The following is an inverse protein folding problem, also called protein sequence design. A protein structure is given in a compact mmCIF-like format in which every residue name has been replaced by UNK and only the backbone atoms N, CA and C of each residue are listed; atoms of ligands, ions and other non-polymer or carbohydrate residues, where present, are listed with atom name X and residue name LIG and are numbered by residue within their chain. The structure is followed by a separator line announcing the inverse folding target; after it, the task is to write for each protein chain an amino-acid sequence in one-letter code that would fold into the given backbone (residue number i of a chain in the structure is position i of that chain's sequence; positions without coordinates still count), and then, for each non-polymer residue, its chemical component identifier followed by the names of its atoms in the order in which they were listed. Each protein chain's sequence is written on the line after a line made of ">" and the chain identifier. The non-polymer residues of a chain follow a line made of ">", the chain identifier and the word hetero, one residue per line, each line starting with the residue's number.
data_IF_653500624750
#
_entry.id   IF_653500624750
#
_cell.length_a   1.000
_cell.length_b   1.000
_cell.length_c   1.000
_cell.angle_alpha   90.00
_cell.angle_beta   90.00
_cell.angle_gamma   90.00
#
_symmetry.space_group_name_H-M   'P 1'
#
loop_
_entity.id
_entity.type
_entity.pdbx_description
1 polymer ?
#
# COMPACT_ATOMS: atom_id res chain seq x y z
N UNK A 1 -24.65 -27.29 -11.01
CA UNK A 1 -24.29 -27.53 -9.50
C UNK A 1 -25.02 -25.95 -8.82
N UNK A 2 -25.98 -26.09 -8.00
CA UNK A 2 -26.43 -25.10 -7.45
C UNK A 2 -25.86 -23.65 -7.12
N UNK A 3 -24.75 -24.01 -7.06
CA UNK A 3 -23.57 -22.27 -7.13
C UNK A 3 -23.34 -21.90 -8.39
N UNK A 4 -23.90 -22.33 -9.68
CA UNK A 4 -24.23 -22.05 -11.11
C UNK A 4 -24.90 -21.59 -11.58
N UNK A 5 -26.12 -22.10 -10.92
CA UNK A 5 -27.83 -21.34 -11.25
C UNK A 5 -27.51 -19.98 -10.32
N UNK A 6 -27.40 -20.08 -8.98
CA UNK A 6 -27.52 -19.29 -8.07
C UNK A 6 -26.46 -17.58 -8.90
N UNK A 7 -25.06 -18.27 -9.10
CA UNK A 7 -24.88 -16.71 -10.20
C UNK A 7 -25.43 -16.56 -11.78
N UNK A 8 -26.41 -17.39 -12.00
CA UNK A 8 -27.62 -16.77 -12.97
C UNK A 8 -28.06 -15.84 -12.51
N UNK A 9 -28.80 -15.76 -11.49
CA UNK A 9 -30.04 -15.03 -10.90
C UNK A 9 -29.42 -13.52 -10.48
N UNK A 10 -28.22 -13.20 -10.51
CA UNK A 10 -27.54 -12.09 -9.63
C UNK A 10 -27.00 -10.77 -10.55
N UNK A 11 -27.52 -9.81 -10.53
CA UNK A 11 -27.66 -8.76 -11.41
C UNK A 11 -26.17 -8.57 -12.00
N UNK A 12 -26.01 -8.57 -13.85
CA UNK A 12 -24.87 -8.01 -14.42
C UNK A 12 -23.61 -7.15 -13.44
N UNK A 13 -23.95 -6.56 -12.65
CA UNK A 13 -22.97 -5.72 -11.96
C UNK A 13 -21.90 -6.18 -10.78
N UNK A 14 -23.26 -7.18 -9.97
CA UNK A 14 -23.06 -7.68 -8.60
C UNK A 14 -22.07 -8.59 -9.11
N UNK A 15 -22.05 -9.51 -10.29
CA UNK A 15 -21.26 -10.87 -10.81
C UNK A 15 -20.27 -9.66 -10.82
N UNK A 16 -20.17 -8.98 -11.70
CA UNK A 16 -18.43 -7.95 -12.15
C UNK A 16 -18.13 -7.83 -10.80
N UNK A 17 -19.00 -6.92 -9.66
CA UNK A 17 -18.07 -6.72 -8.02
C UNK A 17 -17.40 -8.14 -7.59
N UNK A 18 -18.29 -9.17 -7.57
CA UNK A 18 -17.84 -10.45 -7.33
C UNK A 18 -16.27 -10.81 -7.26
N UNK A 19 -16.25 -11.00 -8.76
CA UNK A 19 -15.07 -11.55 -9.27
C UNK A 19 -14.11 -10.18 -9.26
N UNK A 20 -14.32 -8.95 -9.22
CA UNK A 20 -13.58 -7.86 -8.50
C UNK A 20 -12.82 -7.88 -7.13
N UNK A 21 -13.97 -8.58 -6.54
CA UNK A 21 -13.47 -8.52 -5.01
C UNK A 21 -12.63 -9.21 -4.85
N UNK A 22 -12.79 -10.72 -5.40
CA UNK A 22 -11.58 -11.71 -5.59
C UNK A 22 -10.27 -11.39 -6.44
N UNK A 23 -10.35 -11.22 -7.34
CA UNK A 23 -9.03 -10.48 -8.16
C UNK A 23 -8.25 -9.46 -7.43
N UNK A 24 -9.31 -8.39 -6.67
CA UNK A 24 -8.47 -7.53 -5.72
C UNK A 24 -7.65 -8.34 -4.74
N UNK A 25 -8.06 -9.15 -3.97
CA UNK A 25 -8.10 -9.97 -2.73
C UNK A 25 -6.80 -10.83 -3.48
N UNK A 26 -6.83 -11.45 -4.35
CA UNK A 26 -5.32 -12.15 -5.22
C UNK A 26 -4.51 -11.20 -5.19
N UNK A 27 -4.57 -9.73 -5.97
CA UNK A 27 -3.67 -9.16 -6.75
C UNK A 27 -3.20 -8.66 -4.87
N UNK A 28 -3.94 -7.89 -3.74
CA UNK A 28 -3.52 -7.85 -2.64
C UNK A 28 -2.78 -8.58 -1.98
N UNK A 29 -3.16 -9.66 -1.91
CA UNK A 29 -2.36 -10.96 -1.57
C UNK A 29 -1.13 -11.09 -2.16
N UNK A 30 -0.73 -11.18 -3.63
CA UNK A 30 0.33 -11.15 -4.40
C UNK A 30 1.28 -10.02 -4.72
N UNK A 31 1.11 -8.83 -4.56
CA UNK A 31 2.24 -7.50 -4.20
C UNK A 31 2.42 -7.58 -2.30
N UNK A 32 1.30 -8.06 -1.78
CA UNK A 32 1.81 -7.88 -0.11
C UNK A 32 2.34 -9.23 0.61
N UNK A 33 2.51 -10.27 -0.21
CA UNK A 33 3.59 -11.87 -0.30
C UNK A 33 4.91 -11.42 0.36
N UNK A 34 5.36 -10.25 -0.62
CA UNK A 34 6.75 -9.98 -1.55
C UNK A 34 7.70 -9.08 0.52
N UNK A 35 6.66 -8.53 1.07
CA UNK A 35 6.87 -7.96 2.12
C UNK A 35 8.24 -8.36 3.27
N UNK A 36 8.19 -9.63 3.61
CA UNK A 36 8.52 -10.45 4.53
C UNK A 36 10.09 -10.65 4.48
N UNK A 37 9.89 -11.06 2.62
CA UNK A 37 11.37 -11.47 2.54
C UNK A 37 12.54 -10.67 1.58
N UNK A 38 11.38 -9.46 1.10
CA UNK A 38 11.79 -8.48 -0.11
C UNK A 38 13.17 -8.06 0.46
N UNK A 39 13.65 -7.69 1.41
CA UNK A 39 15.06 -7.11 1.55
C UNK A 39 16.17 -8.40 1.72
N UNK A 40 15.48 -9.33 2.74
CA UNK A 40 16.26 -10.65 3.23
C UNK A 40 16.61 -11.24 1.86
N UNK A 41 16.19 -10.96 0.63
CA UNK A 41 16.16 -11.53 -0.58
C UNK A 41 17.38 -10.43 -1.34
N UNK A 42 17.10 -9.01 -1.21
CA UNK A 42 18.39 -8.11 -1.54
C UNK A 42 19.66 -8.37 -1.15
N UNK A 43 19.66 -8.75 0.25
CA UNK A 43 20.77 -9.28 1.38
C UNK A 43 21.68 -10.49 0.36
N UNK A 44 20.76 -11.61 0.36
CA UNK A 44 21.06 -13.06 -0.34
C UNK A 44 21.86 -12.53 -1.81
N UNK A 45 21.44 -12.04 -2.53
CA UNK A 45 21.66 -11.72 -3.88
C UNK A 45 23.17 -10.93 -4.04
N UNK A 46 22.94 -10.00 -2.96
CA UNK A 46 24.19 -9.05 -2.88
C UNK A 46 24.23 -8.04 -4.21
N UNK A 47 25.52 -7.48 -4.11
CA UNK A 47 25.72 -6.00 -5.07
C UNK A 47 26.47 -6.82 -5.79
N UNK A 48 26.33 -6.25 -7.46
CA UNK A 48 26.85 -6.09 -8.32
C UNK A 48 28.68 -4.87 -8.55
N UNK A 49 27.72 -3.84 -7.53
CA UNK A 49 28.37 -2.43 -7.51
C UNK A 49 28.81 -1.70 -6.42
N UNK A 50 29.07 -2.72 -5.41
CA UNK A 50 29.26 -2.47 -4.35
C UNK A 50 28.34 -1.78 -3.31
N UNK A 51 27.16 -1.57 -3.82
CA UNK A 51 25.84 -0.19 -2.53
C UNK A 51 25.41 -1.55 -1.79
N UNK A 52 25.60 -0.43 -0.66
CA UNK A 52 25.32 -1.07 0.44
C UNK A 52 23.57 -1.60 0.49
N UNK A 53 23.56 -3.13 1.06
CA UNK A 53 22.52 -3.92 1.47
C UNK A 53 21.28 -3.02 1.82
N UNK A 54 21.69 -2.09 2.77
CA UNK A 54 20.58 -1.30 3.59
C UNK A 54 19.88 -0.22 2.11
N UNK A 55 20.63 0.36 1.48
CA UNK A 55 20.67 1.08 0.11
C UNK A 55 20.01 0.54 -0.59
N UNK A 56 20.22 -0.95 -1.33
CA UNK A 56 19.54 -1.77 -2.26
C UNK A 56 18.09 -2.15 -1.74
N UNK A 57 18.09 -2.56 -0.36
CA UNK A 57 16.85 -2.83 0.79
C UNK A 57 15.83 -1.86 0.33
N UNK A 58 16.36 -0.65 0.51
CA UNK A 58 15.66 0.61 0.65
C UNK A 58 15.27 1.49 -0.72
N UNK A 59 15.95 0.91 -2.14
CA UNK A 59 16.32 1.58 -3.24
C UNK A 59 14.95 0.43 -4.04
N UNK A 60 14.91 -0.52 -3.32
CA UNK A 60 13.68 -1.32 -3.99
C UNK A 60 12.15 -1.49 -3.53
N UNK A 61 12.24 -0.60 -2.85
CA UNK A 61 10.41 0.12 -2.11
C UNK A 61 10.92 1.17 -2.79
N UNK A 62 12.02 2.03 -2.87
CA UNK A 62 11.46 3.45 -3.58
C UNK A 62 11.46 3.54 -4.88
N UNK A 63 12.07 2.68 -5.95
CA UNK A 63 11.96 2.20 -7.32
C UNK A 63 10.86 2.10 -7.52
N UNK A 64 9.88 1.16 -7.10
CA UNK A 64 8.83 1.04 -7.08
C UNK A 64 7.72 2.26 -7.38
N UNK A 65 7.73 3.12 -5.97
CA UNK A 65 7.03 4.30 -5.99
C UNK A 65 7.25 5.52 -6.62
N UNK A 66 8.50 5.61 -7.22
CA UNK A 66 8.77 6.51 -7.75
C UNK A 66 8.28 6.15 -9.31
N UNK A 67 8.31 5.36 -9.92
CA UNK A 67 7.75 4.76 -11.25
C UNK A 67 6.61 5.05 -11.22
N UNK A 68 5.93 4.07 -10.19
CA UNK A 68 4.54 4.47 -10.19
C UNK A 68 3.93 5.37 -10.06
N UNK A 69 4.60 6.83 -9.31
CA UNK A 69 4.15 8.15 -9.59
C UNK A 69 4.02 8.43 -10.50
N UNK A 70 5.21 8.31 -11.60
CA UNK A 70 4.81 8.51 -12.90
C UNK A 70 4.22 7.97 -13.68
N UNK A 71 4.13 7.22 -13.96
CA UNK A 71 3.11 6.50 -14.48
C UNK A 71 1.52 6.22 -14.54
N UNK A 72 1.63 6.24 -12.98
CA UNK A 72 -0.28 6.55 -12.45
C UNK A 72 -1.13 7.78 -12.94
N UNK A 73 -0.38 8.80 -13.81
CA UNK A 73 -1.40 10.20 -14.36
C UNK A 73 -1.41 9.49 -16.32
N UNK A 74 -0.64 8.64 -16.46
CA UNK A 74 -0.45 8.41 -18.19
C UNK A 74 -1.50 6.92 -18.06
N UNK A 75 -1.65 6.17 -16.98
CA UNK A 75 -2.70 4.89 -17.22
C UNK A 75 -4.05 5.63 -17.10
N UNK A 76 -3.88 6.82 -16.06
CA UNK A 76 -5.35 7.07 -16.37
C UNK A 76 -5.90 7.32 -17.46
N UNK A 77 -5.14 8.24 -17.97
CA UNK A 77 -5.66 8.60 -19.45
C UNK A 77 -5.95 7.77 -20.47
N UNK A 78 -5.35 6.68 -20.32
CA UNK A 78 -5.35 5.48 -21.08
C UNK A 78 -6.24 4.83 -20.66
N UNK A 79 -6.72 4.87 -19.11
CA UNK A 79 -8.11 3.89 -19.23
C UNK A 79 -9.13 4.75 -19.71
N UNK A 80 -9.41 6.04 -19.52
CA UNK A 80 -10.04 6.74 -20.05
C UNK A 80 -10.53 6.68 -21.35
N UNK A 81 -9.58 6.27 -22.60
CA UNK A 81 -9.56 6.14 -23.60
C UNK A 81 -9.86 4.59 -24.39
N UNK A 82 -9.11 3.62 -23.46
CA UNK A 82 -9.40 2.48 -24.21
C UNK A 82 -10.11 1.06 -23.24
N UNK A 83 -10.47 1.50 -21.52
CA UNK A 83 -11.61 0.84 -20.89
C UNK A 83 -10.58 0.69 -19.50
N UNK A 84 -11.29 0.70 -18.84
CA UNK A 84 -10.77 0.32 -17.37
C UNK A 84 -10.67 -1.14 -16.76
N UNK A 85 -11.42 -2.06 -17.93
CA UNK A 85 -11.20 -3.62 -18.02
C UNK A 85 -9.57 -4.07 -18.13
N UNK A 86 -9.50 -3.01 -19.52
CA UNK A 86 -7.84 -3.38 -19.85
C UNK A 86 -6.98 -3.03 -18.67
N UNK A 87 -6.62 -2.00 -18.40
CA UNK A 87 -6.04 -1.61 -17.34
C UNK A 87 -5.97 -2.40 -16.06
N UNK A 88 -6.99 -2.82 -15.79
CA UNK A 88 -7.12 -4.01 -14.63
C UNK A 88 -5.78 -5.35 -15.13
N UNK A 89 -6.68 -6.21 -16.24
CA UNK A 89 -5.76 -7.28 -17.01
C UNK A 89 -4.19 -6.45 -17.16
N UNK A 90 -4.05 -5.72 -17.53
CA UNK A 90 -2.74 -5.01 -17.91
C UNK A 90 -1.60 -5.43 -16.53
N UNK A 91 -2.03 -4.72 -15.65
CA UNK A 91 -1.29 -4.70 -14.19
C UNK A 91 -1.41 -6.21 -13.69
N UNK A 92 -2.61 -6.87 -13.84
CA UNK A 92 -2.02 -8.02 -13.22
C UNK A 92 -1.49 -8.91 -14.62
N UNK A 93 -1.60 -8.96 -15.56
CA UNK A 93 -0.61 -9.91 -16.19
C UNK A 93 0.54 -9.39 -16.68
N UNK A 94 0.81 -7.66 -16.80
CA UNK A 94 2.66 -7.32 -16.67
C UNK A 94 3.23 -7.41 -15.10
N UNK A 95 2.44 -7.60 -14.06
CA UNK A 95 2.18 -7.84 -13.06
C UNK A 95 3.03 -9.29 -12.53
N UNK A 96 2.25 -10.09 -13.14
CA UNK A 96 2.49 -11.76 -13.13
C UNK A 96 3.75 -12.21 -14.00
N UNK A 97 4.23 -11.61 -14.94
CA UNK A 97 5.51 -11.47 -15.57
C UNK A 97 6.78 -10.92 -14.95
N UNK A 98 6.49 -9.92 -14.34
CA UNK A 98 7.29 -9.03 -13.79
C UNK A 98 7.55 -9.83 -12.51
N UNK A 99 6.84 -10.25 -11.64
CA UNK A 99 6.84 -11.24 -10.41
C UNK A 99 8.01 -12.59 -10.60
N UNK A 100 7.23 -13.40 -12.11
CA UNK A 100 7.87 -14.37 -12.19
C UNK A 100 9.45 -14.03 -12.65
N UNK A 101 9.47 -12.88 -13.59
CA UNK A 101 11.44 -12.35 -14.02
C UNK A 101 11.83 -12.33 -12.42
N UNK A 102 11.33 -11.69 -11.50
CA UNK A 102 11.86 -11.56 -10.11
C UNK A 102 12.52 -12.72 -9.27
N UNK A 103 12.13 -13.77 -9.75
CA UNK A 103 12.08 -15.39 -9.10
C UNK A 103 13.67 -15.50 -9.84
N UNK A 104 14.18 -14.62 -10.82
CA UNK A 104 15.34 -15.36 -11.51
C UNK A 104 16.13 -14.50 -11.87
N UNK A 105 16.36 -13.33 -10.87
CA UNK A 105 17.37 -12.35 -10.63
C UNK A 105 18.73 -13.15 -9.83
N UNK A 106 19.56 -12.50 -10.55
CA UNK A 106 21.07 -12.98 -9.75
C UNK A 106 21.67 -11.50 -8.82
N UNK A 107 21.21 -10.48 -8.95
CA UNK A 107 21.73 -9.10 -8.10
C UNK A 107 20.59 -8.13 -7.53
N UNK A 108 20.87 -7.21 -6.50
CA UNK A 108 20.59 -6.61 -6.32
C UNK A 108 19.68 -5.61 -7.19
N UNK A 109 20.77 -5.20 -7.62
CA UNK A 109 20.42 -4.15 -8.50
C UNK A 109 19.37 -4.32 -10.09
N UNK A 110 19.63 -5.94 -10.41
CA UNK A 110 18.98 -6.62 -11.18
C UNK A 110 16.79 -6.52 -10.10
N UNK A 111 16.91 -6.47 -9.12
CA UNK A 111 15.70 -6.55 -8.37
C UNK A 111 15.15 -5.18 -8.06
N UNK A 112 16.18 -4.45 -8.20
CA UNK A 112 15.48 -3.10 -8.29
C UNK A 112 15.01 -2.35 -9.41
N UNK A 113 15.81 -2.41 -10.53
CA UNK A 113 15.26 -2.54 -12.21
C UNK A 113 14.19 -2.93 -11.91
N UNK A 114 13.43 -4.30 -11.66
CA UNK A 114 12.56 -4.80 -11.74
C UNK A 114 11.38 -4.09 -11.22
N UNK A 115 11.70 -4.15 -9.64
CA UNK A 115 10.99 -3.26 -8.87
C UNK A 115 10.21 -1.90 -9.64
N UNK A 116 11.33 -1.48 -10.58
CA UNK A 116 10.93 -0.26 -11.40
C UNK A 116 10.22 -0.32 -12.60
N UNK A 117 10.47 -1.48 -12.78
CA UNK A 117 9.50 -1.47 -14.00
C UNK A 117 8.06 -1.96 -13.57
N UNK A 118 7.92 -2.56 -12.30
CA UNK A 118 6.44 -2.93 -11.64
C UNK A 118 6.09 -1.74 -11.22
N UNK A 119 6.22 -0.75 -11.17
CA UNK A 119 5.71 0.19 -10.49
C UNK A 119 4.91 0.62 -11.94
N UNK A 120 5.86 1.25 -13.04
CA UNK A 120 5.05 1.54 -14.06
C UNK A 120 4.16 0.66 -14.81
N UNK A 121 4.31 -0.87 -14.32
CA UNK A 121 3.13 -1.76 -15.19
C UNK A 121 1.76 -1.76 -14.22
N UNK A 122 2.10 -1.91 -13.06
CA UNK A 122 1.20 -2.14 -11.86
C UNK A 122 0.26 -0.44 -11.80
N UNK A 123 -0.97 -0.75 -10.94
CA UNK A 123 -2.05 0.23 -11.04
C UNK A 123 -3.39 -0.12 -10.59
N UNK A 124 -3.39 -1.58 -10.00
CA UNK A 124 -4.73 -1.89 -10.16
C UNK A 124 -5.95 -1.22 -9.49
N UNK A 125 -5.77 -0.66 -8.24
CA UNK A 125 -6.68 -0.19 -7.29
C UNK A 125 -7.24 0.60 -7.95
N UNK A 126 -6.13 1.36 -8.69
CA UNK A 126 -7.19 3.44 -9.33
C UNK A 126 -8.00 2.60 -10.70
N UNK A 127 -7.63 1.52 -11.25
CA UNK A 127 -8.65 0.57 -12.29
C UNK A 127 -9.78 0.27 -11.85
N UNK A 128 -9.59 -0.67 -10.84
CA UNK A 128 -10.75 -1.57 -10.10
C UNK A 128 -11.55 -0.63 -9.32
N UNK A 129 -11.12 0.07 -9.08
CA UNK A 129 -11.91 1.60 -8.47
C UNK A 129 -13.19 2.23 -9.26
N UNK A 130 -12.40 2.76 -10.43
CA UNK A 130 -12.61 3.34 -11.52
C UNK A 130 -13.54 2.28 -12.41
N UNK A 131 -13.64 0.80 -12.88
CA UNK A 131 -14.18 0.38 -13.33
C UNK A 131 -15.91 -0.03 -12.68
N UNK A 132 -15.41 -0.48 -10.79
CA UNK A 132 -17.09 -0.81 -10.12
C UNK A 132 -17.80 0.48 -10.37
N UNK A 133 -17.15 1.52 -9.95
CA UNK A 133 -18.01 3.14 -10.05
C UNK A 133 -18.67 3.37 -11.13
N UNK A 134 -17.69 2.75 -12.74
CA UNK A 134 -18.92 3.23 -13.97
C UNK A 134 -19.80 1.90 -13.71
N UNK A 135 -20.34 0.76 -13.29
CA UNK A 135 -21.37 -0.21 -13.31
C UNK A 135 -21.75 -0.41 -12.04
N UNK A 136 -21.76 0.08 -10.86
CA UNK A 136 -22.61 -0.01 -9.74
C UNK A 136 -23.64 0.67 -9.75
N UNK A 137 -24.28 0.66 -9.63
CA UNK A 137 -26.18 1.60 -9.68
C UNK A 137 -25.84 2.91 -7.82
N UNK A 138 -26.33 3.72 -8.32
CA UNK A 138 -25.49 4.88 -7.32
C UNK A 138 -25.95 4.97 -5.85
N UNK A 139 -27.34 4.17 -5.50
CA UNK A 139 -27.59 3.60 -4.39
C UNK A 139 -27.05 2.43 -3.91
N UNK A 140 -25.92 1.87 -4.61
CA UNK A 140 -25.46 0.76 -3.81
C UNK A 140 -23.75 1.18 -4.03
N UNK A 141 -23.16 2.49 -4.84
CA UNK A 141 -22.02 2.49 -4.96
C UNK A 141 -21.12 2.31 -3.91
N UNK A 142 -21.60 2.88 -2.51
CA UNK A 142 -20.93 3.01 -1.12
C UNK A 142 -21.24 1.57 -0.65
N UNK A 143 -21.23 -0.05 -1.04
CA UNK A 143 -21.59 -0.99 -0.42
C UNK A 143 -20.26 -1.71 -1.68
N UNK A 144 -20.29 -1.46 -3.10
CA UNK A 144 -19.30 -1.61 -3.97
C UNK A 144 -18.01 -1.48 -3.86
N UNK A 145 -17.77 -0.37 -3.43
CA UNK A 145 -16.47 0.28 -2.73
C UNK A 145 -16.09 -0.53 -1.51
N UNK A 146 -17.07 -0.20 -0.36
CA UNK A 146 -16.47 -0.84 0.56
C UNK A 146 -15.81 -2.89 0.59
N UNK A 147 -16.95 -3.09 -0.43
CA UNK A 147 -16.33 -4.83 -0.92
C UNK A 147 -15.28 -4.62 -1.32
N UNK A 148 -14.58 -4.00 -2.61
CA UNK A 148 -13.26 -3.50 -3.17
C UNK A 148 -12.53 -3.17 -1.67
N UNK A 149 -12.75 -2.21 -1.38
CA UNK A 149 -11.35 -2.18 -0.23
C UNK A 149 -11.32 -2.89 1.04
N UNK A 150 -12.61 -3.88 1.30
CA UNK A 150 -12.36 -5.02 2.14
C UNK A 150 -11.36 -5.96 1.59
N UNK A 151 -11.51 -5.94 0.09
CA UNK A 151 -10.64 -7.18 -0.22
C UNK A 151 -8.96 -6.91 -0.65
N UNK A 152 -8.92 -5.45 -0.69
CA UNK A 152 -8.02 -5.14 -0.64
C UNK A 152 -7.09 -4.93 0.53
N UNK A 153 -7.37 -4.64 1.88
CA UNK A 153 -6.70 -4.47 3.47
C UNK A 153 -7.11 -6.04 3.82
N UNK A 154 -7.83 -7.21 3.20
CA UNK A 154 -7.67 -8.59 4.09
C UNK A 154 -6.43 -8.85 3.31
N UNK A 155 -6.34 -8.86 1.80
CA UNK A 155 -5.34 -8.94 1.16
C UNK A 155 -3.83 -8.68 2.07
N UNK A 156 -3.83 -7.11 2.53
CA UNK A 156 -2.73 -6.65 2.94
C UNK A 156 -2.45 -7.31 4.07
N UNK A 157 -3.34 -7.18 4.90
CA UNK A 157 -3.00 -8.12 5.82
C UNK A 157 -2.65 -9.66 5.99
N UNK A 158 -3.43 -10.26 5.19
CA UNK A 158 -2.89 -11.85 5.22
C UNK A 158 -1.48 -11.90 5.01
N UNK A 159 -1.38 -11.21 3.25
CA UNK A 159 -0.37 -11.75 2.41
C UNK A 159 0.85 -11.46 3.08
N UNK A 160 1.30 -11.06 3.85
CA UNK A 160 2.26 -11.29 4.75
C UNK A 160 3.15 -12.69 5.42
N UNK A 161 2.07 -12.98 6.15
CA UNK A 161 2.02 -14.01 6.51
C UNK A 161 2.41 -15.28 5.48
N UNK A 162 1.15 -15.27 4.49
CA UNK A 162 1.12 -16.19 3.63
C UNK A 162 2.77 -16.20 2.85
N UNK A 163 3.46 -15.20 2.56
CA UNK A 163 4.44 -14.91 2.17
C UNK A 163 5.21 -15.13 2.81
N UNK A 164 5.75 -15.26 3.84
CA UNK A 164 6.67 -15.73 5.41
C UNK A 164 6.81 -16.84 5.19
N UNK A 165 5.16 -17.66 5.58
CA UNK A 165 5.27 -18.94 5.42
C UNK A 165 5.78 -19.83 4.03
N UNK A 166 5.35 -19.36 2.65
CA UNK A 166 5.72 -19.58 1.28
C UNK A 166 7.39 -19.79 1.24
N UNK A 167 8.05 -18.58 1.97
CA UNK A 167 9.47 -18.20 1.53
C UNK A 167 9.94 -19.21 2.70
N UNK A 168 10.13 -19.60 3.59
CA UNK A 168 10.30 -20.42 4.70
C UNK A 168 10.32 -21.83 4.01
N UNK A 169 8.91 -22.62 3.69
CA UNK A 169 8.57 -23.65 3.00
C UNK A 169 9.36 -24.08 2.07
N UNK A 170 9.40 -23.06 0.88
CA UNK A 170 9.96 -23.33 -0.69
C UNK A 170 11.57 -22.49 -0.89
N UNK A 171 11.53 -21.13 -0.34
CA UNK A 171 12.38 -20.26 -0.40
C UNK A 171 11.61 -19.10 -1.21
N UNK A 172 12.92 -17.74 -1.33
CA UNK A 172 12.17 -16.63 -2.58
C UNK A 172 11.63 -16.89 -3.72
N UNK A 173 12.30 -17.67 -4.19
CA UNK A 173 12.52 -18.34 -5.83
C UNK A 173 10.99 -18.25 -6.04
N UNK A 174 11.00 -19.32 -5.33
CA UNK A 174 9.61 -19.85 -5.68
C UNK A 174 8.33 -19.53 -5.17
N UNK A 175 8.26 -19.00 -4.05
CA UNK A 175 7.36 -17.90 -3.33
C UNK A 175 7.11 -16.61 -4.41
N UNK A 176 7.94 -16.01 -5.32
CA UNK A 176 7.92 -15.19 -6.75
C UNK A 176 6.93 -15.82 -7.70
N UNK A 177 7.15 -17.41 -8.07
CA UNK A 177 6.61 -18.07 -8.85
C UNK A 177 5.39 -18.25 -8.75
N UNK A 178 4.96 -18.41 -7.01
CA UNK A 178 3.49 -19.07 -6.72
C UNK A 178 2.87 -17.04 -7.15
N UNK A 179 3.30 -16.10 -6.26
CA UNK A 179 2.94 -14.65 -6.95
C UNK A 179 2.59 -14.84 -8.02
N UNK A 180 3.42 -14.63 -8.74
CA UNK A 180 3.52 -14.80 -10.13
C UNK A 180 1.54 -15.50 -10.58
N UNK A 181 1.42 -17.17 -10.53
CA UNK A 181 0.46 -17.83 -10.69
C UNK A 181 -0.77 -17.32 -9.98
N UNK A 182 -1.04 -16.42 -9.12
CA UNK A 182 -2.14 -15.72 -8.11
C UNK A 182 -2.32 -14.12 -9.00
N UNK A 183 -1.28 -13.80 -9.88
CA UNK A 183 -1.59 -12.79 -10.27
C UNK A 183 -2.00 -12.91 -11.64
N UNK A 184 -1.46 -14.33 -12.11
CA UNK A 184 -2.15 -14.54 -13.47
C UNK A 184 -3.54 -14.91 -13.21
N UNK A 185 -4.01 -15.74 -12.25
CA UNK A 185 -5.21 -16.47 -12.20
C UNK A 185 -6.00 -14.70 -11.85
N UNK A 186 -5.91 -14.45 -11.05
CA UNK A 186 -6.70 -13.11 -10.73
C UNK A 186 -6.90 -12.32 -12.20
N UNK A 187 -5.88 -11.85 -13.01
CA UNK A 187 -6.14 -11.66 -14.28
C UNK A 187 -7.06 -12.51 -15.30
N UNK A 188 -6.80 -13.60 -15.47
CA UNK A 188 -8.10 -14.89 -16.27
C UNK A 188 -9.30 -14.18 -15.88
N UNK A 189 -9.36 -14.47 -14.44
CA UNK A 189 -10.89 -14.56 -13.63
C UNK A 189 -11.21 -13.06 -14.16
N UNK A 190 -10.72 -11.72 -14.20
CA UNK A 190 -11.23 -10.77 -15.24
C UNK A 190 -11.00 -10.75 -16.44
N UNK A 191 -10.31 -11.20 -17.17
CA UNK A 191 -10.59 -11.55 -18.22
C UNK A 191 -11.46 -12.47 -18.75
N UNK A 192 -11.84 -13.77 -18.09
CA UNK A 192 -13.37 -14.21 -18.56
C UNK A 192 -14.72 -13.46 -17.59
N UNK A 193 -14.68 -13.24 -16.87
CA UNK A 193 -15.51 -13.04 -15.77
C UNK A 193 -16.47 -11.66 -15.77
N UNK A 194 -15.39 -10.46 -16.27
CA UNK A 194 -15.82 -9.30 -16.13
C UNK A 194 -16.43 -8.85 -17.48
N UNK A 195 -17.72 -8.41 -18.14
CA UNK A 195 -17.80 -7.58 -19.15
C UNK A 195 -18.02 -6.17 -19.07
N UNK A 196 -17.39 -5.45 -19.69
CA UNK A 196 -16.97 -3.59 -19.69
C UNK A 196 -17.88 -3.80 -20.89
N UNK A 197 -18.97 -2.70 -20.49
CA UNK A 197 -19.85 -1.90 -22.04
C UNK A 197 -18.92 -0.70 -22.13
N UNK A 198 -17.94 -0.22 -22.59
CA UNK A 198 -17.05 1.12 -22.80
C UNK A 198 -17.26 1.35 -24.01
N UNK A 199 -17.98 2.95 -23.66
CA UNK A 199 -18.18 3.89 -24.40
C UNK A 199 -16.88 5.14 -24.33
N UNK A 200 -16.44 5.56 -25.21
CA UNK A 200 -14.82 5.88 -24.78
C UNK A 200 -15.88 7.39 -24.85
N UNK A 201 -15.78 8.18 -23.81
CA UNK A 201 -16.04 9.51 -23.37
C UNK A 201 -15.46 10.70 -24.85
N UNK A 202 -16.31 11.06 -25.19
CA UNK A 202 -16.15 11.97 -26.33
C UNK A 202 -15.48 12.84 -25.63
N UNK A 203 -14.91 13.29 -26.27
CA UNK A 203 -13.77 14.86 -25.42
C UNK A 203 -15.23 15.71 -25.38
N UNK A 204 -16.19 15.65 -24.51
CA UNK A 204 -17.00 16.77 -24.33
C UNK A 204 -15.90 17.61 -23.70
N UNK A 205 -16.16 18.62 -24.20
CA UNK A 205 -16.04 20.24 -23.90
C UNK A 205 -14.30 20.49 -23.13
N UNK A 206 -13.55 21.23 -23.94
CA UNK A 206 -12.73 21.70 -23.15
C UNK A 206 -12.71 22.95 -22.20
N UNK A 207 -12.86 22.16 -21.20
CA UNK A 207 -12.35 23.01 -19.58
C UNK A 207 -11.34 21.92 -18.86
N UNK A 208 -10.05 21.76 -19.36
CA UNK A 208 -9.04 21.66 -18.79
C UNK A 208 -8.98 22.62 -17.77
N UNK A 209 -9.73 22.52 -16.18
CA UNK A 209 -9.29 23.16 -15.51
C UNK A 209 -7.54 23.45 -15.33
N UNK A 210 -7.18 24.54 -15.55
CA UNK A 210 -5.72 24.48 -15.37
C UNK A 210 -5.27 23.63 -14.19
N UNK A 211 -4.72 22.95 -14.40
CA UNK A 211 -4.10 22.11 -13.28
C UNK A 211 -3.27 22.83 -12.02
N UNK A 212 -2.42 23.93 -12.65
CA UNK A 212 -1.85 24.73 -12.08
C UNK A 212 -2.55 25.86 -10.60
N UNK A 213 -4.11 26.29 -11.56
CA UNK A 213 -5.28 26.98 -11.18
C UNK A 213 -5.42 26.54 -9.81
N UNK A 214 -6.27 25.35 -10.16
CA UNK A 214 -6.27 24.41 -8.88
C UNK A 214 -5.82 24.15 -8.08
N UNK A 215 -4.71 24.02 -8.50
CA UNK A 215 -3.08 23.87 -7.13
C UNK A 215 -3.12 24.64 -6.31
N UNK A 216 -2.94 25.67 -6.88
CA UNK A 216 -2.67 27.32 -6.19
C UNK A 216 -4.46 27.66 -5.40
N UNK A 217 -5.37 27.19 -6.02
CA UNK A 217 -6.11 27.64 -4.76
C UNK A 217 -6.07 26.66 -3.68
N UNK A 218 -6.06 25.70 -3.50
CA UNK A 218 -6.50 24.56 -3.08
C UNK A 218 -5.10 24.92 -1.70
N UNK A 219 -3.72 25.42 -2.37
CA UNK A 219 -2.45 25.66 -1.21
C UNK A 219 -3.12 26.87 -0.54
N UNK A 220 -3.99 27.81 -1.16
CA UNK A 220 -4.20 28.84 -0.40
C UNK A 220 -5.33 28.92 0.64
N UNK A 221 -5.75 27.78 0.79
CA UNK A 221 -6.70 27.83 1.80
C UNK A 221 -6.07 27.31 3.13
N UNK A 222 -6.90 27.99 4.27
CA UNK A 222 -5.98 28.08 5.64
C UNK A 222 -6.15 26.30 5.97
N UNK A 223 -5.30 25.74 6.76
CA UNK A 223 -5.07 24.17 7.09
C UNK A 223 -4.47 23.49 6.56
N UNK A 224 -5.22 23.77 5.05
CA UNK A 224 -5.31 22.26 3.65
C UNK A 224 -3.30 22.20 4.06
N UNK A 225 -2.51 23.53 3.90
CA UNK A 225 -0.39 22.71 3.74
C UNK A 225 -0.58 21.68 5.15
N UNK A 226 -1.09 22.73 6.34
CA UNK A 226 -0.71 21.38 7.39
C UNK A 226 -0.95 20.47 7.41
N UNK A 227 -2.62 19.85 6.77
CA UNK A 227 -2.62 18.56 6.38
C UNK A 227 -1.76 17.64 5.65
N UNK A 228 -1.57 18.05 4.72
CA UNK A 228 -0.66 17.43 3.74
C UNK A 228 0.98 17.20 4.43
N UNK A 229 0.99 18.03 4.90
CA UNK A 229 2.63 18.14 5.80
C UNK A 229 2.41 16.65 6.93
N UNK A 230 0.71 16.93 7.76
CA UNK A 230 0.63 15.80 8.63
C UNK A 230 0.49 14.30 7.64
N UNK A 231 0.01 14.78 6.40
CA UNK A 231 0.02 13.23 5.43
C UNK A 231 1.09 12.50 5.51
N UNK A 232 2.18 13.81 4.81
CA UNK A 232 3.63 13.56 4.34
C UNK A 232 4.40 12.73 5.34
N UNK A 233 4.24 13.27 6.30
CA UNK A 233 5.07 12.52 7.80
C UNK A 233 4.43 11.32 8.25
N UNK A 234 3.37 11.49 8.54
CA UNK A 234 2.51 10.18 9.07
C UNK A 234 2.89 9.16 8.22
N UNK A 235 2.57 8.77 7.21
CA UNK A 235 3.17 7.82 6.05
C UNK A 235 4.45 7.72 5.39
N UNK A 236 5.32 8.78 5.67
CA UNK A 236 6.69 8.66 5.99
C UNK A 236 7.39 7.81 6.84
N UNK A 237 6.44 8.38 8.27
CA UNK A 237 7.17 6.92 9.56
C UNK A 237 6.21 5.95 9.36
N UNK A 238 5.10 5.49 8.49
CA UNK A 238 4.96 4.13 8.00
C UNK A 238 5.64 3.43 7.53
N UNK A 239 6.31 3.93 6.44
CA UNK A 239 6.86 3.16 4.95
C UNK A 239 8.82 3.11 5.60
N UNK A 240 8.73 4.15 6.39
CA UNK A 240 10.13 3.78 6.35
C UNK A 240 10.87 2.75 7.28
N UNK A 241 10.58 2.20 7.39
CA UNK A 241 10.36 1.03 8.91
C UNK A 241 10.29 -0.64 8.01
N UNK A 242 9.72 -0.29 6.95
CA UNK A 242 9.30 -1.52 6.00
C UNK A 242 10.40 -2.26 5.57
N UNK A 243 11.37 -1.55 4.67
CA UNK A 243 12.41 -2.28 3.88
C UNK A 243 13.29 -2.92 5.24
N UNK A 244 13.10 -2.71 6.45
CA UNK A 244 14.38 -2.80 8.19
C UNK A 244 14.18 -3.94 8.84
N UNK A 245 12.33 -4.08 8.63
CA UNK A 245 11.95 -4.50 10.29
C UNK A 245 12.11 -6.11 9.79
N UNK A 246 12.10 -7.02 8.76
CA UNK A 246 12.65 -8.08 8.29
C UNK A 246 14.42 -8.26 8.46
N UNK A 247 15.51 -6.95 8.28
CA UNK A 247 16.35 -7.10 8.81
C UNK A 247 16.74 -7.09 10.28
N UNK A 248 15.86 -6.46 10.68
CA UNK A 248 16.03 -6.66 12.76
C UNK A 248 15.72 -7.92 13.15
N UNK A 249 14.23 -8.56 12.39
CA UNK A 249 13.79 -9.62 13.11
C UNK A 249 14.79 -10.84 12.78
N UNK A 250 15.57 -10.43 11.78
CA UNK A 250 16.84 -11.13 11.69
C UNK A 250 18.21 -11.41 12.64
N UNK A 251 18.14 -10.06 13.46
CA UNK A 251 19.17 -10.39 14.50
C UNK A 251 18.21 -10.54 15.74
N UNK A 252 17.20 -10.96 16.21
CA UNK A 252 16.56 -11.21 17.10
C UNK A 252 16.16 -12.58 17.31
N UNK A 253 16.27 -13.54 15.80
CA UNK A 253 16.03 -14.92 15.67
C UNK A 253 17.51 -15.73 15.93
N UNK A 254 17.50 -16.40 16.97
CA UNK A 254 18.86 -17.67 16.80
C UNK A 254 18.33 -18.63 15.76
N UNK A 255 17.75 -18.89 15.58
CA UNK A 255 17.18 -19.92 14.23
C UNK A 255 16.87 -18.95 13.00
N UNK A 256 17.19 -19.10 12.02
CA UNK A 256 16.46 -19.00 10.83
C UNK A 256 15.54 -19.78 9.75
N UNK A 257 15.11 -20.81 10.41
CA UNK A 257 14.60 -21.67 9.98
C UNK A 257 12.82 -20.62 9.57
N UNK A 258 12.24 -20.04 10.94
CA UNK A 258 11.54 -19.64 10.69
C UNK A 258 11.05 -18.56 10.75
N UNK A 259 12.04 -17.33 10.06
CA UNK A 259 12.89 -16.10 9.72
C UNK A 259 11.42 -15.05 9.12
N UNK A 260 11.29 -15.90 7.80
CA UNK A 260 10.12 -14.91 7.14
C UNK A 260 8.61 -15.08 7.44
N UNK A 261 8.43 -16.31 8.12
CA UNK A 261 7.00 -16.42 8.80
C UNK A 261 6.80 -15.77 9.83
N UNK A 262 7.86 -15.48 11.12
CA UNK A 262 8.07 -14.40 12.27
C UNK A 262 7.54 -12.77 11.45
N UNK A 263 8.43 -12.62 10.74
CA UNK A 263 8.72 -11.48 9.99
C UNK A 263 6.58 -10.78 9.82
N UNK A 264 6.08 -12.05 8.59
CA UNK A 264 4.84 -12.34 7.87
C UNK A 264 4.08 -11.99 9.05
N UNK A 265 4.11 -13.02 10.37
CA UNK A 265 3.32 -12.41 11.32
C UNK A 265 3.32 -11.14 12.24
N UNK A 266 4.60 -10.47 12.39
CA UNK A 266 4.65 -9.09 12.92
C UNK A 266 3.78 -8.08 11.89
N UNK A 267 4.42 -7.84 10.65
CA UNK A 267 3.53 -6.99 10.07
C UNK A 267 2.26 -7.47 9.69
N UNK A 268 1.98 -8.78 9.61
CA UNK A 268 0.44 -8.97 9.44
C UNK A 268 -0.63 -8.70 10.29
N UNK A 269 0.11 -9.02 11.92
CA UNK A 269 -0.58 -8.36 13.42
C UNK A 269 -1.09 -6.93 13.31
N UNK A 270 0.36 -6.27 12.52
CA UNK A 270 0.00 -4.94 12.75
C UNK A 270 -0.70 -4.46 11.77
N UNK A 271 -0.63 -4.61 10.59
CA UNK A 271 -1.39 -4.28 9.94
C UNK A 271 -3.25 -4.89 10.17
N UNK A 272 -3.53 -5.96 10.58
CA UNK A 272 -4.78 -6.41 10.83
C UNK A 272 -5.32 -5.75 11.75
N UNK A 273 -4.37 -5.32 13.51
CA UNK A 273 -5.19 -4.45 14.17
C UNK A 273 -4.89 -3.19 13.68
N UNK A 274 -3.87 -2.58 13.22
CA UNK A 274 -4.86 -1.03 12.31
C UNK A 274 -6.07 -1.20 11.83
N UNK A 275 -6.13 -2.30 10.98
CA UNK A 275 -6.86 -2.08 10.01
C UNK A 275 -8.85 -2.25 11.22
N UNK A 276 -8.58 -3.24 12.24
CA UNK A 276 -9.76 -3.15 12.96
C UNK A 276 -9.95 -1.95 13.75
N UNK A 277 -8.85 -1.24 14.69
CA UNK A 277 -9.28 -0.07 14.99
C UNK A 277 -9.26 1.24 13.88
N UNK A 278 -9.08 1.35 12.92
CA UNK A 278 -9.31 2.43 11.75
C UNK A 278 -10.98 2.60 11.93
N UNK A 279 -12.05 1.22 11.78
CA UNK A 279 -13.38 1.43 12.06
C UNK A 279 -13.95 2.10 13.21
N UNK A 280 -12.99 1.50 14.58
CA UNK A 280 -13.54 2.21 15.84
C UNK A 280 -12.61 3.66 15.77
N UNK A 281 -11.78 3.47 15.70
CA UNK A 281 -11.16 5.16 16.27
C UNK A 281 -11.68 6.48 14.66
N UNK A 282 -11.72 5.62 13.82
CA UNK A 282 -12.94 6.55 12.47
C UNK A 282 -13.80 7.23 13.14
N UNK A 283 -15.05 6.16 14.23
CA UNK A 283 -16.39 6.73 14.59
C UNK A 283 -15.80 7.28 16.07
N UNK A 284 -15.10 7.05 16.50
CA UNK A 284 -14.61 8.14 17.86
C UNK A 284 -14.62 9.22 17.24
N UNK A 285 -14.22 10.01 15.94
CA UNK A 285 -13.25 11.09 15.18
C UNK A 285 -14.23 11.46 14.89
N UNK A 286 -15.62 11.58 14.44
CA UNK A 286 -17.14 11.61 14.34
C UNK A 286 -17.66 12.48 15.23
N UNK A 287 -16.99 11.65 16.78
CA UNK A 287 -17.62 12.10 18.22
C UNK A 287 -17.02 13.12 18.59
N UNK A 288 -15.50 12.92 18.66
CA UNK A 288 -14.71 13.90 19.79
C UNK A 288 -13.83 14.90 18.81
N UNK A 289 -14.20 14.95 17.56
CA UNK A 289 -12.73 15.50 16.70
C UNK A 289 -12.08 14.81 16.01
N UNK A 290 -11.74 14.97 14.52
CA UNK A 290 -10.57 13.91 14.23
C UNK A 290 -9.51 14.73 14.65
N UNK A 291 -9.14 15.84 14.96
CA UNK A 291 -7.95 16.14 14.87
C UNK A 291 -7.56 15.30 16.34
N UNK A 292 -8.21 15.82 17.12
CA UNK A 292 -7.86 14.69 18.80
C UNK A 292 -7.45 13.57 18.29
N UNK A 293 -8.26 12.68 18.20
CA UNK A 293 -7.90 11.38 17.46
C UNK A 293 -6.79 11.13 16.59
N UNK A 294 -6.31 12.18 15.75
CA UNK A 294 -4.85 12.05 15.39
C UNK A 294 -4.26 12.12 16.65
N UNK A 295 -4.20 13.20 16.97
CA UNK A 295 -2.67 13.54 18.00
C UNK A 295 -2.98 12.41 18.51
N UNK A 296 -3.83 11.70 19.52
CA UNK A 296 -3.68 10.82 20.47
C UNK A 296 -3.12 9.63 19.93
N UNK A 297 -3.34 9.40 18.20
CA UNK A 297 -3.08 7.73 17.98
C UNK A 297 -1.83 7.94 17.33
N UNK A 298 -1.05 9.15 16.96
CA UNK A 298 0.49 9.64 16.32
C UNK A 298 1.00 9.21 17.50
N UNK A 299 0.87 10.41 18.71
CA UNK A 299 1.46 10.10 20.14
C UNK A 299 1.55 8.81 20.90
N UNK A 300 0.89 7.81 20.94
CA UNK A 300 0.87 6.69 21.12
C UNK A 300 1.29 5.93 20.27
N UNK A 301 1.43 6.13 18.47
CA UNK A 301 2.57 4.94 17.94
C UNK A 301 4.08 5.38 18.16
N UNK A 302 4.12 6.66 18.15
CA UNK A 302 5.46 7.49 18.51
C UNK A 302 5.97 6.68 19.61
N UNK A 303 4.89 6.65 20.79
CA UNK A 303 6.00 6.56 22.16
C UNK A 303 5.75 4.74 21.97
N UNK A 304 5.24 4.14 21.09
CA UNK A 304 5.08 2.84 21.05
C UNK A 304 6.62 2.25 20.35
N UNK A 305 6.84 3.09 19.34
CA UNK A 305 7.96 2.97 18.76
C UNK A 305 9.62 3.03 19.48
N UNK A 306 9.07 3.32 20.27
CA UNK A 306 10.56 4.17 21.03
C UNK A 306 11.01 2.60 21.81
N UNK A 307 10.34 1.67 22.29
CA UNK A 307 10.97 0.69 23.54
C UNK A 307 10.88 -0.73 22.49
N UNK A 308 10.51 -0.18 20.89
CA UNK A 308 10.88 -1.35 19.78
C UNK A 308 12.42 -0.85 19.79
N UNK A 309 12.97 0.00 19.59
CA UNK A 309 14.71 -0.17 19.31
C UNK A 309 15.50 -1.17 20.73
N UNK A 310 14.86 -1.41 21.63
CA UNK A 310 15.63 -2.16 23.12
C UNK A 310 15.17 -3.44 22.62
N UNK A 311 14.30 -3.81 21.80
CA UNK A 311 13.54 -5.44 21.96
C UNK A 311 14.82 -6.39 21.95
N UNK A 312 15.03 -7.70 22.98
CA UNK A 312 15.61 -8.49 22.40
C UNK A 312 14.64 -9.73 21.91
N UNK A 313 13.95 -9.89 22.07
CA UNK A 313 12.68 -11.18 21.13
C UNK A 313 12.26 -10.80 20.36
N UNK A 314 11.75 -11.68 19.19
CA UNK A 314 10.87 -11.57 18.19
C UNK A 314 9.70 -11.21 18.96
N UNK A 315 8.79 -12.12 19.96
CA UNK A 315 7.85 -11.88 20.81
C UNK A 315 7.50 -10.86 21.34
N UNK A 316 8.66 -9.67 22.09
CA UNK A 316 7.99 -8.38 22.61
C UNK A 316 8.03 -7.87 21.20
N UNK A 317 8.70 -7.77 19.62
CA UNK A 317 8.80 -7.10 18.68
C UNK A 317 7.05 -7.19 18.11
N UNK A 318 6.52 -8.24 18.03
CA UNK A 318 5.16 -8.89 17.88
C UNK A 318 4.43 -8.29 18.89
N UNK A 319 4.31 -8.15 19.63
CA UNK A 319 3.44 -7.66 21.07
C UNK A 319 3.46 -6.16 20.64
N UNK A 320 4.39 -4.99 20.75
CA UNK A 320 4.82 -3.56 20.33
C UNK A 320 3.92 -3.62 18.75
N UNK A 321 4.44 -4.17 17.93
CA UNK A 321 3.82 -4.13 16.52
C UNK A 321 2.44 -4.07 16.38
N UNK A 322 1.76 -5.32 16.93
CA UNK A 322 0.37 -5.56 17.21
C UNK A 322 -0.32 -3.94 17.84
N UNK A 323 0.30 -3.36 19.23
CA UNK A 323 -0.36 -2.46 20.12
C UNK A 323 0.51 -0.65 18.63
N UNK A 324 1.33 -0.96 18.53
CA UNK A 324 1.62 0.22 17.63
C UNK A 324 0.41 0.21 16.30
N UNK A 325 0.01 -0.91 15.54
CA UNK A 325 -0.85 -1.09 14.45
C UNK A 325 -1.80 -0.42 14.93
N UNK A 326 -2.37 -1.23 16.13
CA UNK A 326 -3.56 -0.66 16.92
C UNK A 326 -3.88 1.29 17.08
N UNK A 327 -2.91 1.75 17.42
CA UNK A 327 -2.54 2.49 18.04
C UNK A 327 -2.82 3.83 16.32
N UNK A 328 -2.17 3.27 15.17
CA UNK A 328 -1.51 3.94 14.10
C UNK A 328 -3.09 3.75 13.40
N UNK A 329 -3.80 3.04 13.80
CA UNK A 329 -5.37 2.53 12.85
C UNK A 329 -6.06 3.75 12.54
N UNK A 330 -6.27 4.60 13.12
CA UNK A 330 -6.49 6.14 13.31
C UNK A 330 -6.10 6.97 12.19
N UNK A 331 -4.79 6.70 12.02
CA UNK A 331 -4.04 8.10 11.69
C UNK A 331 -4.30 8.49 10.22
N UNK A 332 -4.48 8.24 9.46
CA UNK A 332 -5.46 8.14 7.95
C UNK A 332 -6.54 8.15 7.70
N UNK A 333 -7.82 7.72 8.63
CA UNK A 333 -9.19 8.01 8.36
C UNK A 333 -9.32 9.46 9.28
N UNK A 334 -8.76 9.84 10.20
CA UNK A 334 -8.47 10.99 10.51
C UNK A 334 -7.75 12.07 9.63
N UNK A 335 -6.59 11.99 9.21
CA UNK A 335 -6.22 12.91 8.06
C UNK A 335 -7.32 12.99 6.65
N UNK A 336 -7.73 12.21 6.43
CA UNK A 336 -8.75 12.21 5.10
C UNK A 336 -9.49 12.93 5.57
N UNK A 337 -10.19 12.87 7.10
CA UNK A 337 -11.68 13.29 6.98
C UNK A 337 -11.50 15.04 7.41
N UNK A 338 -9.98 15.56 8.03
CA UNK A 338 -9.67 16.27 8.20
C UNK A 338 -9.50 17.44 6.80
N UNK A 339 -8.88 16.29 5.63
CA UNK A 339 -8.70 17.18 4.51
C UNK A 339 -10.44 17.46 4.06
N UNK A 340 -11.46 16.12 4.30
CA UNK A 340 -12.57 16.53 3.15
C UNK A 340 -13.21 18.18 4.27
N UNK A 341 -12.83 18.05 5.71
CA UNK A 341 -13.19 19.14 5.56
C UNK A 341 -13.06 20.87 5.61
N UNK A 342 -11.71 20.79 4.77
CA UNK A 342 -10.95 21.97 3.86
C UNK A 342 -11.70 21.58 2.45
N UNK A 343 -12.38 20.55 2.21
CA UNK A 343 -12.39 20.62 0.36
C UNK A 343 -14.09 21.50 0.50
N UNK A 344 -13.88 22.37 -0.79
CA UNK A 344 -15.07 22.86 -1.44
C UNK A 344 -15.88 21.96 -2.38
N UNK A 345 -17.11 21.84 -2.12
CA UNK A 345 -17.97 21.40 -3.33
C UNK A 345 -17.18 21.39 -4.64
N UNK A 346 -17.24 20.38 -5.29
CA UNK A 346 -16.28 20.20 -6.77
C UNK A 346 -14.89 20.35 -6.96
N UNK A 347 -14.27 20.45 -5.84
CA UNK A 347 -12.41 20.21 -5.84
C UNK A 347 -12.55 19.14 -5.10
N UNK A 348 -13.19 18.32 -4.99
CA UNK A 348 -13.05 16.63 -4.45
C UNK A 348 -11.58 15.98 -5.10
N UNK A 349 -11.84 16.43 -6.20
CA UNK A 349 -10.89 15.62 -7.06
C UNK A 349 -9.67 16.21 -7.04
N UNK A 350 -9.24 17.13 -7.38
CA UNK A 350 -7.99 18.08 -6.88
C UNK A 350 -7.75 17.63 -5.73
N UNK A 351 -8.19 17.71 -4.66
CA UNK A 351 -7.76 17.76 -3.06
C UNK A 351 -7.09 16.41 -3.04
N UNK A 352 -7.80 15.16 -3.40
CA UNK A 352 -7.61 13.77 -3.15
C UNK A 352 -6.61 13.73 -4.24
N UNK A 353 -6.62 14.12 -5.11
CA UNK A 353 -5.44 14.17 -6.51
C UNK A 353 -4.41 14.57 -5.76
N UNK A 354 -3.87 15.91 -4.97
CA UNK A 354 -2.83 15.97 -4.25
C UNK A 354 -2.46 15.52 -3.31
N UNK A 355 -3.43 14.37 -2.24
CA UNK A 355 -3.11 13.68 -1.51
C UNK A 355 -2.53 12.39 -1.97
N UNK A 356 -3.10 11.88 -2.80
CA UNK A 356 -2.10 10.73 -3.85
C UNK A 356 -0.64 11.01 -4.15
N UNK A 357 -1.03 12.06 -4.41
CA UNK A 357 0.83 12.48 -4.74
C UNK A 357 1.84 12.32 -3.74
N UNK A 358 1.29 13.55 -2.84
CA UNK A 358 1.81 13.29 -1.22
C UNK A 358 2.40 11.96 -0.78
N UNK A 359 1.03 11.11 -0.66
CA UNK A 359 1.03 9.89 -0.20
C UNK A 359 2.28 9.20 -1.11
N UNK A 360 2.33 9.21 -2.63
CA UNK A 360 3.29 8.35 -3.61
C UNK A 360 4.98 9.10 -3.08
N UNK A 361 4.92 10.18 -3.25
CA UNK A 361 5.85 11.02 -2.85
C UNK A 361 6.43 10.30 -1.85
N UNK A 362 6.14 10.59 -0.30
CA UNK A 362 6.28 9.62 1.03
C UNK A 362 6.82 8.40 0.23
N UNK A 363 6.55 7.78 0.12
CA UNK A 363 6.40 6.06 -0.23
C UNK A 363 7.79 6.00 -0.99
N UNK A 364 8.43 7.35 -1.82
CA UNK A 364 9.26 7.15 -2.61
C UNK A 364 10.47 7.37 -1.58
N UNK A 365 10.36 9.05 -0.81
CA UNK A 365 11.26 8.81 0.25
C UNK A 365 12.12 8.35 1.29
N UNK A 366 10.55 8.05 2.03
CA UNK A 366 10.81 6.95 2.75
C UNK A 366 11.63 5.95 3.36
N UNK A 367 11.51 5.11 2.20
CA UNK A 367 12.58 3.87 2.02
C UNK A 367 13.91 3.98 2.72
N UNK A 368 14.28 5.03 1.54
CA UNK A 368 15.59 5.63 1.38
C UNK A 368 16.27 6.47 2.36
N UNK A 369 15.40 7.67 2.85
CA UNK A 369 15.68 8.12 4.59
C UNK A 369 16.03 6.66 5.55
N UNK A 370 15.59 5.84 5.67
CA UNK A 370 15.46 4.65 6.51
C UNK A 370 16.88 3.98 6.03
N UNK A 371 17.46 4.24 4.31
CA UNK A 371 18.41 3.34 4.22
C UNK A 371 19.60 4.28 4.86
N UNK A 372 19.73 5.46 5.28
CA UNK A 372 20.44 6.60 5.47
C UNK A 372 20.74 6.20 6.39
N UNK A 373 19.61 6.16 7.36
CA UNK A 373 19.07 5.89 9.02
C UNK A 373 20.42 4.71 9.23
N UNK A 374 20.17 3.81 8.53
CA UNK A 374 19.99 2.38 8.78
C UNK A 374 22.16 1.95 9.01
N UNK A 375 22.31 2.82 7.46
CA UNK A 375 23.65 2.51 7.58
C UNK A 375 24.32 3.77 8.08
N UNK A 376 24.01 4.64 8.34
CA UNK A 376 24.65 5.82 9.31
C UNK A 376 24.86 5.45 11.03
N UNK A 377 24.20 4.29 11.48
CA UNK A 377 23.59 4.42 12.87
C UNK A 377 23.55 2.57 13.06
N UNK A 378 22.21 2.32 12.58
CA UNK A 378 22.14 1.24 12.76
C UNK A 378 20.50 0.55 12.34
N UNK A 379 19.80 -0.69 12.82
CA UNK A 379 18.62 -0.76 12.84
C UNK A 379 17.81 -0.25 13.69
N UNK A 380 18.17 -0.32 14.69
CA UNK A 380 17.70 0.09 15.84
C UNK A 380 17.42 1.60 15.70
N UNK A 381 17.79 2.56 15.21
CA UNK A 381 18.21 3.61 15.06
C UNK A 381 16.53 4.26 14.02
N UNK A 382 16.70 3.33 12.99
CA UNK A 382 14.74 3.60 12.36
C UNK A 382 13.69 3.31 13.11
N UNK A 383 13.74 2.70 14.28
CA UNK A 383 12.58 2.84 14.95
C UNK A 383 12.15 4.04 15.80
N UNK A 384 13.73 4.19 16.37
CA UNK A 384 13.63 5.83 17.02
C UNK A 384 13.39 6.85 15.51
N UNK A 385 14.06 7.14 14.70
CA UNK A 385 13.43 8.05 13.62
C UNK A 385 12.12 8.04 12.74
N UNK A 386 11.73 6.90 13.18
CA UNK A 386 10.12 6.23 13.09
C UNK A 386 9.07 7.22 14.30
N UNK A 387 9.68 6.59 15.61
CA UNK A 387 9.50 7.84 16.74
C UNK A 387 9.25 9.32 16.87
N UNK A 388 10.23 9.38 16.69
CA UNK A 388 10.43 10.89 16.06
C UNK A 388 9.45 11.83 15.54
N UNK A 389 8.94 11.14 14.39
CA UNK A 389 8.84 11.47 12.88
C UNK A 389 6.91 11.55 13.76
N UNK A 390 6.38 10.28 14.29
CA UNK A 390 5.15 10.45 14.94
C UNK A 390 4.78 11.18 16.42
N UNK A 391 6.00 11.29 16.49
CA UNK A 391 5.54 12.54 17.57
C UNK A 391 5.74 13.62 17.72
N UNK A 392 6.59 13.98 16.35
CA UNK A 392 6.40 15.39 15.22
C UNK A 392 5.04 15.93 14.60
N UNK A 393 4.71 14.78 14.09
CA UNK A 393 3.02 14.46 13.96
C UNK A 393 2.01 14.75 14.97
N UNK A 394 2.19 14.18 16.13
CA UNK A 394 1.64 14.53 17.14
C UNK A 394 1.36 16.18 17.76
N UNK A 395 2.53 16.72 17.85
CA UNK A 395 2.87 17.64 17.92
C UNK A 395 2.04 19.25 16.89
N UNK A 396 2.60 18.47 15.58
CA UNK A 396 2.17 19.55 14.57
C UNK A 396 0.68 19.10 14.71
N UNK A 397 0.04 18.65 15.52
CA UNK A 397 -1.38 18.20 15.10
C UNK A 397 -2.13 18.90 16.72
N UNK A 398 -1.38 19.59 17.07
CA UNK A 398 -2.36 21.20 18.17
C UNK A 398 -2.20 22.23 16.93
#
# INVERSE_FOLDING_TARGET
>A
SRLLQKLRTVAPWQRTLYIMFVAQLLTAVGFSVIFPFLSLYVTELGSRTSLSAEFLAGAVFSAQAVTMMIASPIWGAVADRYGRKLMVQRAMFGGAVIMLLMGFVRSGEELVLLRALQGMITGTVAAANALIASIAPRQRSGYAMGLLLMGLNTGIAIGPLVGGVLADAFGYRMTFVLTAVLLLTGGLLVYWGVEERFTPRQTASKVQPSFWADWRHVFQTDGVILAYMLRFLANLGRTMLVPFAPLFIATLLVDSGHLNTVTGLVIGVSAATGTITAVYLGRLGDRVGHGLVLKWSTLAAGLLFLPQSFVTSAWQLLILQALTGAAAGGIIPAISALLGQFTQPGEEGSVYGIDNSIVAASRAVAPLAGSVIAFWFDLRATFVATAVVFLLVALLSF
#
